data_IF_792006446610
#
_entry.id   IF_792006446610
#
_cell.length_a   1.000
_cell.length_b   1.000
_cell.length_c   1.000
_cell.angle_alpha   90.00
_cell.angle_beta   90.00
_cell.angle_gamma   90.00
#
_symmetry.space_group_name_H-M   'P 1'
#
loop_
_entity.id
_entity.type
_entity.pdbx_description
1 polymer ?
#
# COMPACT_ATOMS: atom_id res chain seq x y z
N UNK A 1 16.49 0.36 -25.47
CA UNK A 1 16.34 -0.39 -24.76
C UNK A 1 16.51 -2.14 -24.26
N UNK A 2 17.31 -2.97 -23.90
CA UNK A 2 16.78 -4.46 -23.90
C UNK A 2 16.01 -5.05 -23.23
N UNK A 3 15.40 -6.28 -23.91
CA UNK A 3 14.48 -7.16 -23.02
C UNK A 3 15.08 -7.24 -21.62
N UNK A 4 16.27 -7.63 -21.60
CA UNK A 4 17.05 -7.89 -20.18
C UNK A 4 17.19 -6.51 -19.69
N UNK A 5 17.51 -5.55 -19.74
CA UNK A 5 17.73 -4.22 -18.95
C UNK A 5 15.97 -4.24 -18.47
N UNK A 6 14.86 -4.12 -19.30
CA UNK A 6 13.75 -4.27 -18.79
C UNK A 6 13.00 -4.70 -17.54
N UNK A 7 13.57 -6.48 -17.50
CA UNK A 7 13.28 -6.85 -16.23
C UNK A 7 14.00 -6.58 -15.29
N UNK A 8 15.57 -6.48 -15.69
CA UNK A 8 16.00 -5.97 -14.50
C UNK A 8 15.47 -4.65 -13.67
N UNK A 9 14.89 -3.76 -14.42
CA UNK A 9 14.15 -2.44 -13.93
C UNK A 9 13.24 -2.84 -13.50
N UNK A 10 12.50 -4.34 -13.63
CA UNK A 10 10.94 -4.16 -12.90
C UNK A 10 11.48 -5.27 -11.98
N UNK A 11 12.31 -5.83 -11.98
CA UNK A 11 13.02 -6.40 -10.49
C UNK A 11 13.37 -5.43 -9.46
N UNK A 12 14.07 -4.27 -9.71
CA UNK A 12 14.10 -3.60 -8.88
C UNK A 12 12.97 -2.59 -8.53
N UNK A 13 12.06 -2.02 -9.14
CA UNK A 13 10.53 -1.99 -9.17
C UNK A 13 10.08 -2.32 -8.21
N UNK A 14 9.86 -3.83 -8.33
CA UNK A 14 9.07 -5.02 -7.44
C UNK A 14 9.83 -5.12 -5.90
N UNK A 15 11.02 -5.29 -6.03
CA UNK A 15 12.06 -4.86 -4.71
C UNK A 15 11.28 -3.70 -4.36
N UNK A 16 11.17 -2.52 -4.74
CA UNK A 16 11.37 -1.17 -4.04
C UNK A 16 9.75 -1.21 -3.40
N UNK A 17 8.84 -1.65 -4.28
CA UNK A 17 7.09 -1.93 -4.03
C UNK A 17 6.94 -2.70 -2.99
N UNK A 18 7.50 -3.61 -2.64
CA UNK A 18 7.85 -4.51 -1.56
C UNK A 18 8.34 -4.05 -0.26
N UNK A 19 9.38 -3.24 -0.36
CA UNK A 19 10.02 -2.79 0.71
C UNK A 19 8.94 -1.21 1.47
N UNK A 20 8.08 -0.36 0.19
CA UNK A 20 7.34 0.86 0.64
C UNK A 20 5.86 -0.11 1.61
N UNK A 21 5.13 -1.16 0.94
CA UNK A 21 4.64 -1.82 1.28
C UNK A 21 4.65 -2.13 2.72
N UNK A 22 6.20 -2.85 3.01
CA UNK A 22 6.74 -2.53 4.55
C UNK A 22 6.29 -1.80 5.45
N UNK A 23 6.73 -1.05 4.66
CA UNK A 23 7.13 0.51 5.79
C UNK A 23 5.28 0.91 5.83
N UNK A 24 4.36 0.84 4.76
CA UNK A 24 3.02 1.22 4.79
C UNK A 24 2.31 0.20 5.67
N UNK A 25 2.83 -1.04 6.09
CA UNK A 25 2.22 -2.04 6.59
C UNK A 25 2.85 -1.32 8.54
N UNK A 26 3.77 -0.98 8.90
CA UNK A 26 4.27 -0.48 9.66
C UNK A 26 3.46 1.00 10.12
N UNK A 27 3.83 1.68 9.19
CA UNK A 27 2.55 3.11 10.09
C UNK A 27 1.29 2.76 10.11
N UNK A 28 0.59 1.83 9.64
CA UNK A 28 -0.67 1.40 9.71
C UNK A 28 -0.40 1.06 10.61
N UNK A 29 -0.11 -0.17 11.75
CA UNK A 29 -0.12 -0.38 12.97
C UNK A 29 0.08 0.01 13.87
N UNK A 30 0.79 1.11 13.60
CA UNK A 30 1.27 2.03 14.70
C UNK A 30 0.02 3.32 14.83
N UNK A 31 -0.91 3.27 13.66
CA UNK A 31 -1.71 4.40 13.35
C UNK A 31 -3.21 4.06 14.80
N UNK A 32 -3.21 4.89 15.24
CA UNK A 32 -4.55 5.54 15.84
C UNK A 32 -5.73 6.02 15.01
N UNK A 33 -6.34 4.91 14.55
CA UNK A 33 -6.91 4.76 13.20
C UNK A 33 -8.35 6.14 13.17
N UNK A 34 -8.41 6.87 12.66
CA UNK A 34 -9.49 7.03 12.46
C UNK A 34 -10.05 7.78 10.81
N UNK A 35 -11.08 6.22 10.79
CA UNK A 35 -11.67 5.38 9.41
C UNK A 35 -12.83 6.92 9.08
N UNK A 36 -12.89 7.15 7.79
CA UNK A 36 -14.03 7.95 7.34
C UNK A 36 -14.21 6.99 6.02
N UNK A 37 -15.36 7.29 5.56
CA UNK A 37 -15.77 6.64 4.32
C UNK A 37 -17.43 6.42 4.57
N UNK A 38 -18.18 5.37 3.48
CA UNK A 38 -19.87 5.21 3.47
C UNK A 38 -20.11 3.70 3.66
N UNK A 39 -20.84 3.16 3.32
CA UNK A 39 -21.34 2.02 3.68
C UNK A 39 -21.06 1.20 3.20
N UNK A 40 -19.70 1.19 2.21
CA UNK A 40 -19.04 0.24 1.37
C UNK A 40 -17.70 0.04 2.05
N UNK A 41 -17.08 1.67 2.01
CA UNK A 41 -15.68 1.16 2.32
C UNK A 41 -15.18 2.64 3.02
N UNK A 42 -14.11 2.10 4.17
CA UNK A 42 -14.25 3.23 5.22
C UNK A 42 -12.00 3.54 5.13
N UNK A 43 -11.58 4.78 4.98
CA UNK A 43 -10.38 4.70 4.85
C UNK A 43 -9.83 5.77 6.17
N UNK A 44 -9.22 5.09 6.46
CA UNK A 44 -8.06 5.91 7.43
C UNK A 44 -7.58 7.64 7.36
N UNK A 45 -7.95 8.20 7.34
CA UNK A 45 -7.83 10.25 6.89
C UNK A 45 -6.32 10.44 7.45
N UNK A 46 -5.90 9.59 8.30
CA UNK A 46 -4.07 9.46 8.89
C UNK A 46 -3.22 8.57 8.02
N UNK A 47 -3.65 7.50 7.60
CA UNK A 47 -2.66 6.21 7.15
C UNK A 47 -2.97 5.66 6.28
N UNK A 48 -4.29 6.31 5.35
CA UNK A 48 -4.67 5.75 3.73
C UNK A 48 -5.12 4.46 3.69
N UNK A 49 -5.24 4.00 4.81
CA UNK A 49 -5.76 2.50 5.44
C UNK A 49 -7.08 2.42 4.79
N UNK A 50 -7.39 1.27 3.72
CA UNK A 50 -8.88 1.20 3.01
C UNK A 50 -9.30 -0.16 3.74
N UNK A 51 -10.16 -0.32 4.40
CA UNK A 51 -11.47 -1.47 4.83
C UNK A 51 -12.68 -1.14 3.95
N UNK A 52 -12.52 -2.44 3.15
CA UNK A 52 -13.96 -2.54 2.52
C UNK A 52 -14.71 -3.54 3.71
N UNK A 53 -15.88 -3.03 3.60
CA UNK A 53 -17.03 -3.53 4.81
C UNK A 53 -17.54 -4.48 4.46
N UNK A 54 -17.71 -4.59 3.02
CA UNK A 54 -19.55 -5.70 2.83
C UNK A 54 -17.78 -6.79 1.78
N UNK A 55 -17.84 -8.21 2.13
CA UNK A 55 -17.17 -8.97 1.65
C UNK A 55 -18.26 -10.04 0.75
#
# INVERSE_FOLDING_TARGET
>A
MSVQKMKEEIQQLELRIKNLNIRVKKIQQSCHHQYDGNEYYETCKKCGKVNALYY
#
